data_IF_233798905792
#
_entry.id   IF_233798905792
#
_cell.length_a   1.000
_cell.length_b   1.000
_cell.length_c   1.000
_cell.angle_alpha   90.00
_cell.angle_beta   90.00
_cell.angle_gamma   90.00
#
_symmetry.space_group_name_H-M   'P 1'
#
loop_
_entity.id
_entity.type
_entity.pdbx_description
1 polymer ?
#
# COMPACT_ATOMS: atom_id res chain seq x y z
N UNK A 1 -2.60 6.37 -16.93
CA UNK A 1 -3.35 5.50 -16.37
C UNK A 1 -3.04 5.14 -14.54
N UNK A 2 -3.83 5.35 -14.17
CA UNK A 2 -3.51 5.20 -12.74
C UNK A 2 -3.87 3.56 -12.77
N UNK A 3 -2.77 2.76 -12.49
CA UNK A 3 -2.63 1.20 -11.81
C UNK A 3 -2.87 0.84 -10.38
N UNK A 4 -4.47 0.09 -10.27
CA UNK A 4 -4.43 0.01 -9.10
C UNK A 4 -3.59 -1.66 -8.53
N UNK A 5 -3.05 -0.84 -7.68
CA UNK A 5 -2.17 -1.89 -7.32
C UNK A 5 -2.61 -3.05 -6.52
N UNK A 6 -2.84 -4.20 -6.67
CA UNK A 6 -3.72 -5.15 -6.55
C UNK A 6 -2.93 -6.00 -5.05
N UNK A 7 -3.54 -5.66 -3.58
CA UNK A 7 -3.15 -5.71 -2.17
C UNK A 7 -2.83 -7.29 -2.67
N UNK A 8 -1.68 -8.12 -1.86
CA UNK A 8 -1.48 -9.38 -2.05
C UNK A 8 -2.60 -10.48 -1.09
N UNK A 9 -3.84 -10.17 -1.53
CA UNK A 9 -4.80 -11.08 -0.49
C UNK A 9 -4.95 -12.22 -1.15
N UNK A 10 -4.64 -13.18 -0.22
CA UNK A 10 -5.27 -14.81 -0.43
C UNK A 10 -6.82 -14.95 -0.87
N UNK A 11 -7.77 -13.90 -0.21
CA UNK A 11 -8.65 -13.93 -0.38
C UNK A 11 -8.98 -12.21 -0.77
N UNK A 12 -9.72 -11.72 -1.87
CA UNK A 12 -9.37 -10.10 -2.28
C UNK A 12 -10.93 -9.84 -1.55
N UNK A 13 -11.55 -10.46 -0.72
CA UNK A 13 -13.18 -10.31 -0.93
C UNK A 13 -13.04 -9.98 1.01
N UNK A 14 -12.18 -10.56 1.92
CA UNK A 14 -12.20 -10.61 2.86
C UNK A 14 -11.44 -8.94 3.89
N UNK A 15 -10.77 -8.33 2.80
CA UNK A 15 -10.37 -7.43 3.19
C UNK A 15 -11.43 -6.32 4.12
N UNK A 16 -10.55 -6.06 5.06
CA UNK A 16 -10.92 -4.82 6.07
C UNK A 16 -10.20 -3.77 6.47
N UNK A 17 -10.03 -2.29 5.43
CA UNK A 17 -9.35 -1.41 6.11
C UNK A 17 -9.48 -1.42 7.43
N UNK A 18 -8.37 -0.91 8.59
CA UNK A 18 -8.07 -0.54 9.86
C UNK A 18 -7.36 0.97 9.88
N UNK A 19 -6.37 1.13 9.57
CA UNK A 19 -5.88 2.64 9.79
C UNK A 19 -4.73 2.39 8.23
N UNK A 20 -4.64 3.56 7.75
CA UNK A 20 -4.09 4.35 6.81
C UNK A 20 -3.01 5.38 7.61
N UNK A 21 -1.79 5.08 6.99
CA UNK A 21 -0.74 6.20 7.22
C UNK A 21 0.26 6.08 6.06
N UNK A 22 0.45 7.65 5.86
CA UNK A 22 0.82 8.19 5.17
C UNK A 22 2.27 9.45 5.84
N UNK A 23 3.14 9.23 5.14
CA UNK A 23 4.21 9.96 5.82
C UNK A 23 4.96 10.91 4.62
N UNK A 24 5.26 11.99 4.24
CA UNK A 24 6.15 12.38 3.33
C UNK A 24 7.72 13.04 3.91
N UNK A 25 8.70 12.55 3.56
CA UNK A 25 9.88 13.05 3.93
C UNK A 25 10.61 13.56 2.89
N UNK A 26 10.60 14.65 2.81
CA UNK A 26 11.34 15.38 1.37
C UNK A 26 10.67 14.48 -0.14
N UNK A 27 11.45 14.16 -1.09
CA UNK A 27 10.79 13.36 -2.67
C UNK A 27 10.45 12.11 -1.93
N UNK A 28 10.60 11.85 -0.83
CA UNK A 28 10.21 10.79 -0.13
C UNK A 28 8.40 10.32 -0.06
N UNK A 29 7.44 9.52 -0.54
CA UNK A 29 6.53 9.21 -0.03
C UNK A 29 5.92 7.62 0.57
N UNK A 30 6.01 7.61 2.07
CA UNK A 30 5.62 6.78 2.72
C UNK A 30 3.99 6.69 2.74
N UNK A 31 3.47 5.25 2.43
CA UNK A 31 2.50 4.71 2.97
C UNK A 31 2.43 3.29 3.58
N UNK A 32 1.41 3.39 4.97
CA UNK A 32 1.37 1.89 5.14
C UNK A 32 -0.23 2.22 5.38
N UNK A 33 -0.50 0.87 5.35
CA UNK A 33 -1.78 0.28 5.18
C UNK A 33 -2.11 -0.84 6.40
N UNK A 34 -2.80 -0.75 7.19
CA UNK A 34 -3.23 -1.59 7.73
C UNK A 34 -4.94 -2.27 8.01
N UNK A 35 -4.87 -3.61 7.85
CA UNK A 35 -5.86 -4.46 7.66
C UNK A 35 -6.01 -5.62 8.52
N UNK A 36 -7.26 -6.14 7.88
CA UNK A 36 -7.88 -7.67 8.44
C UNK A 36 -8.27 -8.02 6.88
N UNK A 37 -7.45 -9.41 7.04
CA UNK A 37 -8.03 -10.20 5.92
C UNK A 37 -8.24 -11.75 6.58
N UNK A 38 -8.55 -12.93 5.55
CA UNK A 38 -8.84 -13.78 5.94
C UNK A 38 -7.32 -14.67 5.70
N UNK A 39 -6.95 -15.61 6.00
CA UNK A 39 -5.81 -16.72 5.96
C UNK A 39 -6.21 -17.60 4.70
N UNK A 40 -5.32 -18.23 4.32
CA UNK A 40 -5.13 -19.55 3.69
C UNK A 40 -6.24 -20.90 4.53
N UNK A 41 -7.01 -20.26 5.50
CA UNK A 41 -7.70 -21.53 7.05
C UNK A 41 -8.96 -20.86 7.00
N UNK A 42 -8.87 -19.73 6.86
CA UNK A 42 -10.21 -19.07 6.78
C UNK A 42 -10.39 -18.27 8.09
N UNK A 43 -9.20 -17.89 8.58
CA UNK A 43 -9.44 -17.00 9.91
C UNK A 43 -8.55 -15.90 9.68
N UNK A 44 -9.22 -14.76 10.37
CA UNK A 44 -9.14 -13.53 10.13
C UNK A 44 -7.15 -12.77 10.91
N UNK A 45 -6.83 -12.77 10.10
CA UNK A 45 -5.59 -12.06 10.49
C UNK A 45 -5.19 -10.75 10.33
N UNK A 46 -4.70 -9.96 11.07
CA UNK A 46 -3.41 -8.39 10.78
C UNK A 46 -3.03 -8.82 10.02
N UNK A 47 -2.70 -7.82 8.44
CA UNK A 47 -1.86 -7.57 7.79
C UNK A 47 -1.42 -6.22 7.93
N UNK A 48 0.00 -5.93 7.31
CA UNK A 48 0.21 -4.31 6.91
C UNK A 48 0.93 -5.02 4.87
N UNK A 49 0.61 -3.77 4.92
CA UNK A 49 0.62 -3.19 3.21
C UNK A 49 1.72 -1.94 3.59
N UNK A 50 3.00 -1.82 3.35
CA UNK A 50 3.90 -0.68 2.91
C UNK A 50 3.73 -0.08 1.48
N UNK A 51 4.15 0.80 1.30
CA UNK A 51 4.55 1.19 -0.25
C UNK A 51 5.44 2.43 -0.48
N UNK A 52 6.51 2.34 -0.74
CA UNK A 52 6.97 3.70 -1.20
C UNK A 52 7.61 3.96 -2.20
N UNK A 53 7.06 6.25 -2.42
CA UNK A 53 7.30 6.13 -3.75
C UNK A 53 8.32 7.50 -3.59
N UNK A 54 8.51 8.03 -4.75
CA UNK A 54 9.50 8.96 -5.06
C UNK A 54 8.51 10.39 -5.64
N UNK A 55 8.92 11.43 -5.31
CA UNK A 55 8.18 12.65 -6.07
C UNK A 55 9.08 12.93 -7.56
N UNK A 56 9.23 12.89 -8.56
CA UNK A 56 9.78 13.04 -9.54
C UNK A 56 9.68 14.54 -9.85
N UNK A 57 10.82 14.92 -10.47
CA UNK A 57 10.84 16.21 -11.49
C UNK A 57 10.05 16.24 -12.42
N UNK A 58 9.05 15.48 -12.75
CA UNK A 58 7.67 15.45 -13.37
C UNK A 58 6.53 16.14 -12.21
N UNK A 59 6.84 16.44 -10.82
CA UNK A 59 6.00 16.16 -10.10
C UNK A 59 5.25 15.16 -9.79
N UNK A 60 5.11 14.06 -10.09
CA UNK A 60 4.14 12.98 -10.13
C UNK A 60 5.02 12.16 -9.01
N UNK A 61 4.41 10.75 -8.23
CA UNK A 61 4.67 10.02 -7.41
C UNK A 61 5.40 8.60 -8.33
N UNK A 62 6.28 8.51 -8.17
CA UNK A 62 6.71 7.11 -9.21
C UNK A 62 7.31 5.96 -8.40
N UNK A 63 7.45 5.12 -8.44
CA UNK A 63 8.28 3.53 -7.54
C UNK A 63 9.65 3.92 -7.83
N UNK A 64 10.26 4.29 -8.49
CA UNK A 64 11.67 4.18 -9.03
C UNK A 64 11.81 5.90 -8.59
N UNK A 65 13.44 6.00 -8.03
CA UNK A 65 13.94 7.16 -7.29
C UNK A 65 14.37 8.11 -8.80
N UNK A 66 14.73 7.34 -9.95
CA UNK A 66 15.07 8.45 -11.23
C UNK A 66 14.32 8.78 -11.86
N UNK A 67 12.31 8.97 -11.84
CA UNK A 67 11.65 9.44 -12.86
C UNK A 67 11.53 11.00 -12.12
#
# INVERSE_FOLDING_TARGET
>A
MSVLEKIGLKNPYSFKPRSAIVKQEGALLKIGIEYTAQNSYGADVVGVANKVLFLGSDGQYHPDPEK
#
